data_IF_185694466216
#
_entry.id   IF_185694466216
#
_cell.length_a   1.000
_cell.length_b   1.000
_cell.length_c   1.000
_cell.angle_alpha   90.00
_cell.angle_beta   90.00
_cell.angle_gamma   90.00
#
_symmetry.space_group_name_H-M   'P 1'
#
loop_
_entity.id
_entity.type
_entity.pdbx_description
1 polymer ?
#
# COMPACT_ATOMS: atom_id res chain seq x y z
N UNK A 1 -13.11 -12.62 -1.50
CA UNK A 1 -13.73 -13.65 -1.01
C UNK A 1 -14.34 -13.45 0.10
N UNK A 2 -15.35 -13.35 0.26
CA UNK A 2 -16.27 -13.03 2.10
C UNK A 2 -16.12 -14.82 2.83
N UNK A 3 -16.14 -15.54 2.46
CA UNK A 3 -15.88 -16.57 3.02
C UNK A 3 -14.45 -16.71 3.67
N UNK A 4 -13.40 -16.47 2.95
CA UNK A 4 -12.21 -16.73 3.30
C UNK A 4 -11.38 -15.53 4.28
N UNK A 5 -12.69 -14.17 3.79
CA UNK A 5 -12.32 -13.01 5.02
C UNK A 5 -12.61 -14.01 5.91
N UNK A 6 -13.75 -13.50 6.38
CA UNK A 6 -14.67 -14.46 7.70
C UNK A 6 -14.04 -15.27 8.29
N UNK A 7 -13.01 -16.29 7.79
CA UNK A 7 -12.38 -17.41 8.03
C UNK A 7 -10.94 -17.09 8.67
N UNK A 8 -10.42 -16.11 8.14
CA UNK A 8 -9.38 -14.93 8.71
C UNK A 8 -9.51 -14.38 9.79
N UNK A 9 -10.65 -13.88 9.84
CA UNK A 9 -10.92 -13.27 11.11
C UNK A 9 -11.68 -13.78 12.35
N UNK A 10 -11.79 -14.73 12.61
CA UNK A 10 -12.62 -15.82 12.90
C UNK A 10 -11.57 -17.13 13.69
N UNK A 11 -10.54 -17.22 12.72
CA UNK A 11 -9.19 -18.11 12.77
C UNK A 11 -8.43 -17.53 14.29
N UNK A 12 -8.03 -16.32 14.95
CA UNK A 12 -7.54 -16.67 15.96
C UNK A 12 -5.98 -15.84 15.58
N UNK A 13 -5.60 -16.64 14.46
CA UNK A 13 -4.31 -16.34 13.77
C UNK A 13 -3.58 -14.63 14.61
N UNK A 14 -2.49 -14.46 14.78
CA UNK A 14 -1.91 -12.78 15.25
C UNK A 14 -2.44 -12.75 13.57
N UNK A 15 -2.33 -11.36 13.53
CA UNK A 15 -2.32 -10.46 11.99
C UNK A 15 -1.92 -8.94 12.18
N UNK A 16 -2.03 -8.67 11.32
CA UNK A 16 -2.18 -7.12 11.29
C UNK A 16 -2.70 -6.86 10.37
N UNK A 17 -3.69 -5.74 9.87
CA UNK A 17 -4.64 -5.27 9.18
C UNK A 17 -3.80 -3.89 8.74
N UNK A 18 -3.82 -3.94 7.38
CA UNK A 18 -3.45 -2.24 6.94
C UNK A 18 -4.37 -1.74 5.86
N UNK A 19 -5.43 -0.89 6.69
CA UNK A 19 -6.61 -0.54 5.45
C UNK A 19 -5.54 0.02 4.05
N UNK A 20 -6.12 -0.65 2.84
CA UNK A 20 -5.84 -0.10 1.96
C UNK A 20 -6.14 1.23 1.90
N UNK A 21 -7.88 1.95 1.75
CA UNK A 21 -8.12 3.33 1.25
C UNK A 21 -8.20 4.18 2.29
N UNK A 22 -8.15 3.63 3.60
CA UNK A 22 -7.88 4.77 4.52
C UNK A 22 -6.39 4.85 4.89
N UNK A 23 -5.38 4.18 4.69
CA UNK A 23 -3.99 4.57 5.30
C UNK A 23 -3.15 4.32 4.37
N UNK A 24 -3.28 3.26 3.56
CA UNK A 24 -2.39 2.88 1.93
C UNK A 24 -2.71 3.91 1.11
N UNK A 25 -4.05 4.39 1.08
CA UNK A 25 -3.93 5.59 -0.02
C UNK A 25 -3.08 6.70 0.06
N UNK A 26 -2.50 7.16 1.40
CA UNK A 26 -1.63 8.16 1.78
C UNK A 26 -0.52 7.80 1.07
N UNK A 27 0.25 6.68 0.43
CA UNK A 27 1.12 6.42 -0.39
C UNK A 27 1.37 6.88 -1.76
N UNK A 28 0.72 7.96 -1.68
CA UNK A 28 0.86 8.26 -3.36
C UNK A 28 2.39 9.07 -3.94
N UNK A 29 2.44 8.49 -4.99
CA UNK A 29 3.75 8.82 -5.30
C UNK A 29 4.13 9.51 -6.63
N UNK A 30 4.39 10.77 -6.97
CA UNK A 30 3.87 11.47 -8.35
C UNK A 30 5.37 11.16 -8.91
N UNK A 31 4.96 11.06 -10.47
CA UNK A 31 5.75 11.03 -11.92
C UNK A 31 6.80 12.08 -11.53
N UNK A 32 7.18 13.32 -11.05
CA UNK A 32 7.92 14.12 -10.69
C UNK A 32 9.11 13.22 -10.02
N UNK A 33 8.81 12.48 -8.52
CA UNK A 33 9.37 11.79 -7.61
C UNK A 33 10.03 10.71 -8.51
N UNK A 34 9.23 9.82 -9.31
CA UNK A 34 9.82 8.48 -9.76
C UNK A 34 10.74 8.92 -10.90
N UNK A 35 11.08 10.29 -11.43
CA UNK A 35 11.24 10.68 -12.46
C UNK A 35 13.23 11.37 -11.60
N UNK A 36 12.99 11.56 -10.22
CA UNK A 36 13.76 12.44 -10.10
C UNK A 36 14.80 11.14 -9.11
N UNK A 37 14.10 10.52 -8.41
CA UNK A 37 14.77 9.19 -6.98
C UNK A 37 14.58 7.83 -7.80
N UNK A 38 13.54 7.34 -8.65
CA UNK A 38 13.99 5.87 -9.74
C UNK A 38 14.48 6.08 -10.84
N UNK A 39 14.37 6.81 -11.37
CA UNK A 39 14.56 6.26 -13.02
C UNK A 39 16.21 6.50 -12.77
N UNK A 40 16.63 5.62 -14.00
CA UNK A 40 18.55 5.88 -14.20
C UNK A 40 18.80 4.69 -12.86
N UNK A 41 18.02 4.46 -11.70
CA UNK A 41 18.47 3.79 -10.67
C UNK A 41 18.92 2.19 -10.38
N UNK A 42 19.41 1.59 -11.85
CA UNK A 42 19.63 0.48 -12.49
C UNK A 42 18.75 -0.15 -12.85
N UNK A 43 18.75 -1.55 -12.84
CA UNK A 43 17.70 -2.06 -14.07
C UNK A 43 16.27 -2.07 -13.25
N UNK A 44 16.57 -2.46 -11.65
CA UNK A 44 15.16 -1.94 -11.22
C UNK A 44 14.47 -0.61 -10.74
N UNK A 45 15.12 0.06 -10.49
CA UNK A 45 14.81 1.40 -10.58
C UNK A 45 13.89 1.79 -12.23
N UNK A 46 14.69 1.33 -13.47
CA UNK A 46 14.60 2.17 -14.40
C UNK A 46 12.66 1.06 -14.93
N UNK A 47 12.78 -0.24 -14.54
CA UNK A 47 11.70 -1.53 -14.32
C UNK A 47 10.54 -0.35 -13.46
N UNK A 48 10.32 -0.06 -12.61
CA UNK A 48 9.68 0.51 -11.32
C UNK A 48 9.28 1.75 -12.11
N UNK A 49 9.86 2.69 -12.70
CA UNK A 49 9.68 4.01 -13.35
C UNK A 49 8.91 3.35 -14.62
N UNK A 50 9.16 2.22 -15.59
CA UNK A 50 8.16 1.55 -16.52
C UNK A 50 6.72 1.52 -16.42
N UNK A 51 6.90 0.82 -15.08
CA UNK A 51 5.63 0.23 -14.45
C UNK A 51 4.30 1.62 -14.62
N UNK A 52 5.62 2.44 -13.81
CA UNK A 52 4.86 3.59 -13.06
C UNK A 52 3.95 4.15 -14.42
N UNK A 53 4.63 4.59 -15.25
CA UNK A 53 4.62 5.38 -16.84
C UNK A 53 3.76 4.76 -17.55
N UNK A 54 4.05 3.48 -17.48
CA UNK A 54 3.22 2.56 -18.66
C UNK A 54 2.37 1.17 -17.94
N UNK A 55 1.72 2.11 -17.55
CA UNK A 55 1.12 0.79 -16.18
C UNK A 55 -0.17 -0.66 -16.86
N UNK A 56 0.56 -1.90 -16.50
CA UNK A 56 -0.49 -3.28 -17.46
C UNK A 56 -2.09 -2.61 -16.96
N UNK A 57 -1.97 -2.20 -16.02
CA UNK A 57 -3.89 -2.16 -15.12
C UNK A 57 -4.26 -1.17 -15.85
N UNK A 58 -4.03 -0.02 -16.39
CA UNK A 58 -4.37 0.80 -16.92
C UNK A 58 -5.59 0.91 -17.81
N UNK A 59 -5.46 -0.18 -18.99
CA UNK A 59 -6.46 -0.32 -19.91
C UNK A 59 -7.69 -1.35 -19.04
N UNK A 60 -7.35 -2.08 -18.22
CA UNK A 60 -8.27 -2.74 -17.38
C UNK A 60 -9.56 -1.75 -16.52
N UNK A 61 -8.88 -0.96 -16.20
CA UNK A 61 -8.95 0.43 -15.13
C UNK A 61 -10.07 1.14 -16.22
N UNK A 62 -10.18 0.97 -17.92
CA UNK A 62 -10.06 2.44 -18.34
C UNK A 62 -9.48 3.31 -19.01
N UNK A 63 -8.41 3.43 -17.86
CA UNK A 63 -7.20 4.68 -18.48
C UNK A 63 -6.56 4.99 -19.38
N UNK A 64 -6.88 5.84 -19.95
CA UNK A 64 -5.69 5.50 -21.51
C UNK A 64 -4.37 6.25 -20.97
N UNK A 65 -3.25 5.27 -21.24
CA UNK A 65 -2.15 5.60 -21.12
C UNK A 65 -1.47 6.64 -21.55
N UNK A 66 -1.82 7.03 -23.21
CA UNK A 66 -1.53 8.49 -23.68
C UNK A 66 -1.48 9.95 -23.30
N UNK A 67 -3.07 9.57 -22.68
CA UNK A 67 -3.30 10.88 -21.71
C UNK A 67 -2.89 10.81 -20.25
N UNK A 68 -2.75 10.11 -19.91
CA UNK A 68 -1.82 10.10 -18.48
C UNK A 68 -0.34 10.12 -18.65
N UNK A 69 0.61 9.49 -19.95
CA UNK A 69 1.73 9.84 -19.98
C UNK A 69 1.84 11.51 -20.39
N UNK A 70 1.04 12.02 -21.40
CA UNK A 70 0.92 13.53 -21.51
C UNK A 70 0.91 14.64 -20.82
N UNK A 71 0.45 14.24 -19.11
CA UNK A 71 0.30 15.09 -18.43
C UNK A 71 1.00 14.74 -16.48
N UNK A 72 1.07 15.46 -16.05
CA UNK A 72 1.63 15.45 -14.45
C UNK A 72 0.56 14.57 -13.83
N UNK A 73 0.64 13.40 -13.49
CA UNK A 73 0.16 12.49 -12.48
C UNK A 73 0.89 12.12 -11.14
N UNK A 74 -0.13 11.26 -10.46
CA UNK A 74 0.46 10.54 -9.26
C UNK A 74 -0.40 9.46 -8.98
N UNK A 75 0.37 8.38 -8.54
CA UNK A 75 -0.03 6.78 -8.53
C UNK A 75 -0.23 6.13 -7.05
N UNK A 76 -0.86 5.71 -6.57
CA UNK A 76 -0.93 5.13 -5.28
C UNK A 76 -0.95 3.60 -5.49
N UNK A 77 1.19 3.48 -4.67
CA UNK A 77 1.96 2.74 -4.48
C UNK A 77 1.15 1.75 -2.69
N UNK A 78 -0.20 1.06 -3.04
CA UNK A 78 -0.89 0.62 -2.06
C UNK A 78 0.07 -0.49 -1.11
N UNK A 79 1.02 -1.25 -1.74
CA UNK A 79 1.05 -2.56 -1.32
C UNK A 79 2.60 -2.38 -0.78
N UNK A 80 3.11 -1.36 -0.76
CA UNK A 80 4.74 -1.23 0.11
C UNK A 80 3.99 -0.81 1.66
N UNK A 81 3.34 -0.26 1.94
CA UNK A 81 2.78 -0.38 3.38
C UNK A 81 3.08 -1.55 4.14
N UNK A 82 3.10 -2.63 3.25
CA UNK A 82 3.25 -4.15 4.22
C UNK A 82 4.92 -4.67 4.83
N UNK A 83 5.58 -4.09 3.86
CA UNK A 83 7.25 -3.82 3.49
C UNK A 83 7.44 -3.39 4.70
N UNK A 84 6.94 -1.83 4.55
CA UNK A 84 7.23 -0.13 5.19
C UNK A 84 7.18 -0.85 6.69
N UNK A 85 5.48 -1.49 7.03
CA UNK A 85 5.66 -2.24 8.75
C UNK A 85 6.49 -2.74 8.81
N UNK A 86 6.90 -3.91 8.24
CA UNK A 86 7.92 -5.05 8.49
C UNK A 86 9.29 -4.49 8.93
N UNK A 87 9.42 -3.63 7.41
CA UNK A 87 10.98 -3.00 8.22
C UNK A 87 10.96 -2.21 9.12
N UNK A 88 10.38 -0.79 9.35
CA UNK A 88 9.83 -0.30 10.31
C UNK A 88 8.77 -0.16 11.03
N UNK A 89 7.62 -0.92 12.08
CA UNK A 89 6.56 -0.40 12.41
C UNK A 89 6.31 1.02 13.17
N UNK A 90 7.60 1.96 12.99
CA UNK A 90 6.85 3.36 13.47
C UNK A 90 6.65 3.96 12.71
N UNK A 91 7.13 3.66 11.66
CA UNK A 91 6.86 4.11 9.88
C UNK A 91 4.92 3.76 9.65
N UNK A 92 4.27 2.91 10.18
CA UNK A 92 3.12 2.62 10.08
C UNK A 92 2.38 2.33 11.68
N UNK A 93 2.13 3.78 11.73
CA UNK A 93 1.05 3.58 13.40
C UNK A 93 0.19 2.46 13.55
N UNK A 94 0.21 2.12 14.92
CA UNK A 94 -0.91 0.64 14.59
C UNK A 94 -0.77 0.59 15.96
N UNK A 95 -2.45 0.69 16.32
CA UNK A 95 -3.19 -0.29 17.60
C UNK A 95 -3.67 -1.90 17.87
N UNK A 96 -3.48 -1.98 19.11
CA UNK A 96 -4.42 -3.48 19.27
C UNK A 96 -6.01 -3.12 19.11
N UNK A 97 -6.71 -3.48 18.50
CA UNK A 97 -7.79 -3.85 18.40
C UNK A 97 -8.92 -4.86 18.38
N UNK A 98 -9.71 -5.13 18.99
CA UNK A 98 -10.96 -6.51 18.87
C UNK A 98 -11.39 -6.64 17.05
N UNK A 99 -10.71 -7.87 16.94
CA UNK A 99 -11.39 -8.37 15.70
C UNK A 99 -12.69 -8.01 15.20
N UNK A 100 -13.07 -7.18 14.29
CA UNK A 100 -14.63 -7.51 14.27
C UNK A 100 -15.00 -8.63 13.14
N UNK A 101 -16.53 -8.78 13.84
CA UNK A 101 -17.35 -9.82 12.58
C UNK A 101 -17.49 -9.06 11.50
N UNK A 102 -17.02 -10.16 10.23
CA UNK A 102 -17.90 -9.56 9.23
C UNK A 102 -19.40 -10.27 9.02
N UNK A 103 -20.15 -8.88 8.99
CA UNK A 103 -21.73 -9.39 8.64
C UNK A 103 -22.09 -10.40 6.93
N UNK A 104 -23.53 -10.74 7.38
CA UNK A 104 -23.94 -11.03 5.97
C UNK A 104 -24.34 -9.86 5.17
N UNK A 105 -24.50 -8.81 5.62
CA UNK A 105 -24.46 -7.25 4.95
C UNK A 105 -23.33 -6.51 4.66
N UNK A 106 -22.38 -7.82 4.54
CA UNK A 106 -20.94 -6.93 3.93
C UNK A 106 -20.64 -5.80 5.25
N UNK A 107 -20.76 -5.81 6.43
CA UNK A 107 -20.28 -4.84 7.05
C UNK A 107 -19.83 -5.47 8.24
N UNK A 108 -18.90 -4.47 8.91
CA UNK A 108 -17.99 -4.60 9.64
C UNK A 108 -18.72 -4.36 11.14
N UNK A 109 -18.50 -5.18 12.13
CA UNK A 109 -19.81 -5.12 13.57
C UNK A 109 -18.30 -5.54 14.81
N UNK A 110 -19.21 -4.54 15.88
CA UNK A 110 -17.78 -4.51 16.78
C UNK A 110 -17.97 -5.71 17.57
N UNK A 111 -17.63 -6.60 18.14
CA UNK A 111 -17.27 -7.87 19.20
C UNK A 111 -16.39 -7.47 19.89
N UNK A 112 -16.60 -6.91 21.72
CA UNK A 112 -15.45 -7.26 22.35
C UNK A 112 -15.20 -8.20 22.85
N UNK A 113 -16.37 -9.52 22.63
CA UNK A 113 -15.12 -11.05 22.87
C UNK A 113 -14.69 -11.44 22.03
N UNK A 114 -14.35 -11.03 21.31
CA UNK A 114 -13.24 -11.29 20.37
C UNK A 114 -11.45 -10.98 20.45
N UNK A 115 -11.13 -12.01 19.78
CA UNK A 115 -9.48 -11.82 20.07
C UNK A 115 -8.99 -10.77 19.31
N UNK A 116 -7.36 -10.11 19.88
CA UNK A 116 -7.10 -8.79 19.68
C UNK A 116 -6.10 -8.84 17.97
N UNK A 117 -6.17 -8.06 17.15
CA UNK A 117 -5.22 -7.78 15.78
C UNK A 117 -4.86 -6.22 16.09
N UNK A 118 -4.06 -6.07 15.52
CA UNK A 118 -3.06 -4.86 14.97
C UNK A 118 -3.94 -4.05 14.37
N UNK A 119 -3.84 -2.73 14.06
CA UNK A 119 -4.98 -1.91 12.93
C UNK A 119 -3.97 -1.12 12.61
N UNK A 120 -3.49 -0.82 11.64
CA UNK A 120 -2.74 0.23 11.17
C UNK A 120 -3.90 1.66 10.63
N UNK A 121 -3.33 3.17 11.55
CA UNK A 121 -4.58 3.93 11.48
C UNK A 121 -3.54 5.15 10.84
N UNK A 122 -2.32 5.08 10.04
CA UNK A 122 -1.82 6.33 9.56
C UNK A 122 -0.23 5.48 9.17
N UNK A 123 0.29 6.19 8.21
CA UNK A 123 1.92 5.74 7.61
C UNK A 123 2.48 7.16 7.70
N UNK A 124 3.70 7.32 7.87
CA UNK A 124 4.51 8.14 7.94
C UNK A 124 5.10 7.88 6.15
N UNK A 125 4.69 8.67 5.19
CA UNK A 125 5.23 9.06 3.94
C UNK A 125 6.17 8.64 3.69
N UNK A 126 6.94 9.71 3.87
CA UNK A 126 8.09 10.46 3.45
C UNK A 126 9.23 9.94 4.15
N UNK A 127 9.03 9.17 5.00
CA UNK A 127 10.17 8.07 5.85
C UNK A 127 10.17 6.71 5.10
N UNK A 128 8.86 6.30 4.60
CA UNK A 128 8.75 5.33 3.68
C UNK A 128 9.32 5.60 2.36
N UNK A 129 9.30 6.38 1.55
CA UNK A 129 9.59 6.87 -0.08
C UNK A 129 11.09 6.96 -0.01
N UNK A 130 11.18 7.73 1.20
CA UNK A 130 12.86 8.25 1.41
C UNK A 130 13.82 7.09 2.12
N UNK A 131 13.61 5.77 2.47
CA UNK A 131 13.68 4.73 2.85
C UNK A 131 13.62 3.87 1.32
N UNK A 132 12.69 3.73 0.41
CA UNK A 132 12.60 3.36 -0.88
C UNK A 132 13.19 3.42 -1.75
N UNK A 133 13.87 4.82 -1.78
CA UNK A 133 14.49 5.47 -2.45
C UNK A 133 16.05 5.12 -2.35
N UNK A 134 16.50 5.35 -1.00
CA UNK A 134 17.72 4.61 -0.44
C UNK A 134 18.18 3.59 -0.93
N UNK A 135 17.22 2.59 -0.97
CA UNK A 135 17.14 0.99 -0.94
C UNK A 135 18.01 1.13 -2.63
N UNK A 136 17.27 2.01 -3.89
CA UNK A 136 17.55 1.52 -5.08
C UNK A 136 19.22 2.12 -5.37
N UNK A 137 20.19 1.62 -6.25
CA UNK A 137 20.90 1.84 -6.50
C UNK A 137 21.31 2.89 -6.85
N UNK A 138 22.93 2.91 -6.41
CA UNK A 138 23.23 4.81 -7.24
C UNK A 138 23.31 4.92 -8.53
N UNK A 139 22.74 6.46 -9.16
CA UNK A 139 23.20 6.18 -10.39
C UNK A 139 23.93 5.96 -11.02
N UNK A 140 24.20 5.67 -12.59
CA UNK A 140 24.91 5.59 -13.17
C UNK A 140 26.12 6.53 -13.44
#
# INVERSE_FOLDING_TARGET
>A
DMAASRWLLDSGVPHVYLPGFHVGAQLRLSLAEMERHVRGRGAIGDYLHQLFTDNPLWPMLGIDAATMQAQPHSWVIWDVICVAWLVNPDWVPSELVRTPRLGDDRRWQADAGRHLMREAHGVQRDAIFNALFDALPLPA
#
